data_IF_941013263973
#
_entry.id   IF_941013263973
#
_cell.length_a   1.000
_cell.length_b   1.000
_cell.length_c   1.000
_cell.angle_alpha   90.00
_cell.angle_beta   90.00
_cell.angle_gamma   90.00
#
_symmetry.space_group_name_H-M   'P 1'
#
loop_
_entity.id
_entity.type
_entity.pdbx_description
1 polymer ?
#
# COMPACT_ATOMS: atom_id res chain seq x y z
N UNK A 1 11.10 14.87 10.28
CA UNK A 1 10.30 13.99 10.67
C UNK A 1 8.86 14.02 10.43
N UNK A 2 8.17 13.14 10.06
CA UNK A 2 6.66 12.94 9.38
C UNK A 2 5.59 14.06 10.42
N UNK A 3 5.13 14.90 9.98
CA UNK A 3 4.25 15.51 10.30
C UNK A 3 2.93 15.25 11.03
N UNK A 4 3.02 15.78 12.37
CA UNK A 4 1.82 15.33 13.05
C UNK A 4 0.45 14.99 12.55
N UNK A 5 -0.12 15.90 11.78
CA UNK A 5 -1.56 15.75 10.30
C UNK A 5 -1.46 14.17 10.04
N UNK A 6 -0.25 13.70 9.33
CA UNK A 6 -0.15 12.44 8.31
C UNK A 6 -0.36 11.58 9.69
N UNK A 7 0.41 11.27 10.73
CA UNK A 7 0.71 10.58 11.52
C UNK A 7 -0.85 10.40 12.33
N UNK A 8 -1.55 11.49 12.56
CA UNK A 8 -2.80 11.39 13.55
C UNK A 8 -3.92 10.88 12.46
N UNK A 9 -3.55 10.51 11.12
CA UNK A 9 -4.65 10.52 10.22
C UNK A 9 -4.38 8.90 10.01
N UNK A 10 -3.32 8.44 9.81
CA UNK A 10 -2.88 7.36 9.36
C UNK A 10 -3.73 5.88 9.64
N UNK A 11 -4.52 5.96 10.84
CA UNK A 11 -5.93 5.41 11.16
C UNK A 11 -7.14 5.30 10.65
N UNK A 12 -7.46 6.68 10.44
CA UNK A 12 -8.89 6.85 9.76
C UNK A 12 -8.09 6.78 8.38
N UNK A 13 -7.16 6.81 7.47
CA UNK A 13 -6.54 6.26 6.27
C UNK A 13 -6.74 5.09 6.10
N UNK A 14 -6.20 4.04 6.86
CA UNK A 14 -6.54 3.05 7.07
C UNK A 14 -8.11 1.94 7.11
N UNK A 15 -8.96 3.03 7.80
CA UNK A 15 -10.25 2.02 8.02
C UNK A 15 -10.81 2.72 6.71
N UNK A 16 -10.25 3.66 6.02
CA UNK A 16 -11.10 4.11 4.52
C UNK A 16 -10.28 3.00 3.82
N UNK A 17 -9.23 2.92 3.33
CA UNK A 17 -8.81 1.84 2.47
C UNK A 17 -8.85 0.19 2.78
N UNK A 18 -9.65 -0.35 3.89
CA UNK A 18 -10.04 -1.21 4.35
C UNK A 18 -11.81 -1.58 3.89
N UNK A 19 -11.89 0.16 4.15
CA UNK A 19 -13.56 -0.71 3.72
C UNK A 19 -13.53 -0.33 2.11
N UNK A 20 -13.17 0.48 1.21
CA UNK A 20 -12.51 0.24 0.10
C UNK A 20 -12.24 -1.21 -0.26
N UNK A 21 -11.14 -1.43 0.16
CA UNK A 21 -10.86 -2.81 -0.85
C UNK A 21 -10.52 -4.37 -0.10
N UNK A 22 -10.99 -4.08 1.22
CA UNK A 22 -11.30 -5.39 2.06
C UNK A 22 -12.35 -6.43 1.27
N UNK A 23 -13.65 -5.51 0.79
CA UNK A 23 -14.79 -6.31 0.25
C UNK A 23 -14.71 -7.25 -1.08
N UNK A 24 -13.96 -6.39 -1.44
CA UNK A 24 -12.90 -6.60 -2.85
C UNK A 24 -11.99 -7.45 -3.23
N UNK A 25 -11.17 -7.70 -1.95
CA UNK A 25 -10.32 -8.48 -1.77
C UNK A 25 -10.78 -10.04 -1.32
N UNK A 26 -11.94 -10.06 0.17
CA UNK A 26 -12.79 -10.88 0.33
C UNK A 26 -13.42 -11.43 -1.05
N UNK A 27 -14.23 -11.14 -1.66
CA UNK A 27 -14.86 -11.58 -3.09
C UNK A 27 -14.01 -12.06 -3.65
N UNK A 28 -12.99 -11.28 -4.24
CA UNK A 28 -12.37 -11.64 -5.62
C UNK A 28 -11.37 -12.73 -5.33
N UNK A 29 -10.51 -12.83 -4.00
CA UNK A 29 -9.20 -13.40 -3.81
C UNK A 29 -9.66 -14.53 -2.81
N UNK A 30 -10.04 -13.86 -1.32
CA UNK A 30 -10.19 -14.86 -0.42
C UNK A 30 -10.86 -16.45 -0.68
N UNK A 31 -12.09 -15.54 -0.41
CA UNK A 31 -13.11 -16.65 -0.47
C UNK A 31 -13.17 -17.38 -2.09
N UNK A 32 -11.77 -17.04 -3.26
CA UNK A 32 -12.05 -18.04 -4.29
C UNK A 32 -10.62 -19.12 -4.02
N UNK A 33 -10.14 -18.89 -2.39
CA UNK A 33 -9.20 -19.84 -2.55
C UNK A 33 -7.77 -19.27 -2.70
N UNK A 34 -7.85 -18.16 -3.42
CA UNK A 34 -6.39 -17.66 -3.98
C UNK A 34 -5.56 -16.78 -2.56
N UNK A 35 -4.77 -17.49 -2.69
CA UNK A 35 -3.81 -16.94 -1.54
C UNK A 35 -2.40 -15.88 -1.92
N UNK A 36 -2.55 -14.59 -1.48
CA UNK A 36 -1.43 -14.10 -2.13
C UNK A 36 -0.20 -14.28 -1.48
N UNK A 37 1.24 -14.15 -2.10
CA UNK A 37 2.19 -14.93 -1.31
C UNK A 37 2.99 -13.81 -1.46
N UNK A 38 4.79 -13.85 -0.56
CA UNK A 38 5.92 -13.10 -1.39
C UNK A 38 6.12 -13.18 -2.85
N UNK A 39 5.91 -14.31 -3.48
CA UNK A 39 6.33 -14.45 -4.73
C UNK A 39 5.06 -13.47 -5.80
N UNK A 40 4.38 -12.75 -5.24
CA UNK A 40 3.50 -12.46 -5.49
C UNK A 40 3.44 -10.75 -5.96
N UNK A 41 4.19 -10.71 -5.19
CA UNK A 41 5.69 -8.90 -5.13
C UNK A 41 5.99 -9.04 -6.83
N UNK A 42 6.73 -9.99 -7.16
CA UNK A 42 7.08 -9.58 -8.56
C UNK A 42 5.98 -8.94 -9.68
N UNK A 43 5.04 -9.29 -9.14
CA UNK A 43 3.65 -9.16 -10.40
C UNK A 43 3.30 -7.85 -9.96
N UNK A 44 3.09 -7.44 -8.82
CA UNK A 44 2.59 -6.51 -8.03
C UNK A 44 3.31 -4.90 -7.82
N UNK A 45 5.02 -5.16 -8.10
CA UNK A 45 5.68 -4.36 -8.38
C UNK A 45 5.52 -3.34 -9.14
N UNK A 46 5.61 -4.18 -10.27
CA UNK A 46 5.41 -2.84 -11.94
C UNK A 46 4.72 -1.79 -11.64
N UNK A 47 3.93 -1.81 -10.60
CA UNK A 47 2.11 -1.62 -10.90
C UNK A 47 2.16 -0.07 -10.24
N UNK A 48 2.71 -0.33 -8.57
CA UNK A 48 3.36 0.32 -7.61
C UNK A 48 3.48 1.92 -8.44
N UNK A 49 4.06 2.13 -9.49
CA UNK A 49 4.49 3.44 -10.10
C UNK A 49 2.98 4.24 -10.78
N UNK A 50 1.93 3.19 -11.23
CA UNK A 50 1.00 3.30 -11.49
C UNK A 50 -0.34 3.87 -10.41
N UNK A 51 -0.03 3.44 -9.26
CA UNK A 51 -0.79 3.33 -8.03
C UNK A 51 -0.65 4.77 -7.40
N UNK A 52 0.77 5.10 -7.21
CA UNK A 52 1.79 6.45 -7.10
C UNK A 52 1.17 7.82 -8.33
N UNK A 53 0.53 7.13 -9.35
CA UNK A 53 0.23 7.78 -10.22
C UNK A 53 -1.20 8.12 -10.39
N UNK A 54 -1.84 7.13 -9.73
CA UNK A 54 -3.57 7.45 -9.23
C UNK A 54 -3.56 8.32 -8.37
N UNK A 55 -2.59 8.53 -7.20
CA UNK A 55 -2.87 9.28 -5.60
C UNK A 55 -2.57 11.03 -6.36
N UNK A 56 -1.57 10.94 -7.59
CA UNK A 56 -1.26 12.13 -7.69
C UNK A 56 -2.23 13.03 -8.82
N UNK A 57 -3.02 12.39 -9.45
CA UNK A 57 -4.23 12.52 -9.95
C UNK A 57 -5.49 12.85 -9.12
N UNK A 58 -5.80 12.70 -7.75
CA UNK A 58 -6.67 13.99 -6.57
C UNK A 58 -6.29 15.07 -6.97
N UNK A 59 -7.84 16.28 -6.71
CA UNK A 59 -7.76 17.27 -7.38
C UNK A 59 -7.02 18.30 -6.11
N UNK A 60 -6.39 17.34 -4.73
CA UNK A 60 -5.88 18.36 -3.85
C UNK A 60 -4.58 18.64 -3.87
N UNK A 61 -3.83 17.39 -5.63
CA UNK A 61 -3.08 17.23 -6.22
C UNK A 61 -1.56 17.24 -5.47
N UNK A 62 -1.30 16.16 -3.87
CA UNK A 62 -0.66 15.81 -3.27
C UNK A 62 1.09 15.82 -3.93
N UNK A 63 1.86 16.32 -3.51
CA UNK A 63 3.60 15.75 -3.84
C UNK A 63 3.97 14.38 -3.90
N UNK A 64 3.86 13.35 -4.45
CA UNK A 64 4.81 12.20 -4.05
C UNK A 64 5.99 11.96 -4.91
N UNK A 65 6.61 10.58 -4.58
CA UNK A 65 8.16 10.65 -4.85
C UNK A 65 7.61 9.93 -5.83
N UNK A 66 8.50 9.68 -7.24
CA UNK A 66 8.35 8.84 -8.45
C UNK A 66 8.83 7.86 -7.30
N UNK A 67 8.35 6.36 -7.82
CA UNK A 67 8.58 5.08 -7.62
C UNK A 67 10.14 4.85 -8.49
N UNK A 68 11.17 5.00 -7.60
CA UNK A 68 12.24 5.50 -8.14
C UNK A 68 13.16 4.30 -7.18
N UNK A 69 14.43 3.41 -7.49
CA UNK A 69 15.28 2.78 -6.74
C UNK A 69 15.17 2.41 -5.72
N UNK A 70 15.02 3.63 -5.16
CA UNK A 70 14.96 3.56 -3.42
C UNK A 70 13.65 3.74 -2.82
N UNK A 71 12.78 3.87 -3.78
CA UNK A 71 11.69 3.18 -3.06
C UNK A 71 10.99 1.44 -3.32
N UNK A 72 11.78 1.54 -4.65
CA UNK A 72 11.87 -0.23 -4.75
C UNK A 72 12.35 -0.73 -3.83
N UNK A 73 13.77 -0.71 -3.48
CA UNK A 73 14.50 -1.53 -2.82
C UNK A 73 13.75 -1.38 -1.29
N UNK A 74 12.91 -0.16 -0.70
CA UNK A 74 11.87 -0.32 0.89
C UNK A 74 11.09 -1.44 0.17
N UNK A 75 10.04 -1.72 -0.80
CA UNK A 75 9.64 -2.29 -1.25
C UNK A 75 9.69 -4.08 -0.97
N UNK A 76 11.06 -4.12 -1.68
CA UNK A 76 11.77 -5.49 -1.67
C UNK A 76 12.10 -5.23 -0.59
N UNK A 77 12.58 -4.82 0.57
CA UNK A 77 13.10 -4.91 1.74
C UNK A 77 12.13 -5.72 2.70
N UNK A 78 10.96 -4.74 2.82
CA UNK A 78 9.66 -4.93 3.32
C UNK A 78 9.21 -6.53 3.24
N UNK A 79 8.69 -6.74 2.12
CA UNK A 79 8.31 -7.57 1.27
C UNK A 79 9.40 -9.05 1.91
N UNK A 80 10.89 -9.05 2.02
CA UNK A 80 11.79 -9.91 2.04
C UNK A 80 11.75 -10.55 3.55
N UNK A 81 11.45 -9.19 4.32
CA UNK A 81 12.05 -9.35 5.98
C UNK A 81 10.38 -9.56 6.31
N UNK A 82 9.45 -9.34 6.12
CA UNK A 82 8.04 -9.31 6.50
C UNK A 82 6.99 -10.17 6.49
N UNK A 83 7.24 -11.14 5.21
CA UNK A 83 6.56 -11.53 4.59
C UNK A 83 7.14 -13.24 4.97
N UNK A 84 6.61 -14.58 4.96
CA UNK A 84 6.97 -16.09 4.76
C UNK A 84 6.37 -16.75 4.26
N UNK A 85 6.60 -17.47 3.57
CA UNK A 85 6.18 -18.56 2.46
C UNK A 85 4.87 -18.76 3.31
N UNK A 86 4.86 -19.23 4.63
CA UNK A 86 3.67 -19.73 5.16
C UNK A 86 2.33 -18.78 5.47
N UNK A 87 3.04 -17.39 4.94
CA UNK A 87 2.03 -16.12 5.44
C UNK A 87 0.83 -16.44 4.28
N UNK A 88 -0.71 -15.97 4.50
CA UNK A 88 -1.97 -16.20 3.83
C UNK A 88 -2.61 -14.73 4.42
N UNK A 89 -2.37 -13.97 3.64
CA UNK A 89 -3.12 -12.60 3.38
C UNK A 89 -4.56 -12.47 3.55
N UNK A 90 -5.15 -13.27 3.48
CA UNK A 90 -6.88 -13.60 3.94
C UNK A 90 -6.97 -14.17 5.17
N UNK A 91 -5.63 -14.20 5.97
CA UNK A 91 -5.84 -14.21 7.49
C UNK A 91 -5.90 -13.14 8.24
N UNK A 92 -6.34 -13.08 9.24
CA UNK A 92 -6.06 -11.57 10.08
C UNK A 92 -5.00 -11.80 10.60
N UNK A 93 -4.73 -12.61 11.69
CA UNK A 93 -3.02 -12.76 12.39
C UNK A 93 -2.35 -12.21 11.39
N UNK A 94 -2.06 -13.25 10.40
CA UNK A 94 -1.08 -12.73 9.60
C UNK A 94 -1.20 -11.81 8.82
N UNK A 95 -2.38 -10.80 8.68
CA UNK A 95 -2.26 -9.68 8.10
C UNK A 95 -1.80 -8.91 9.11
N UNK A 96 -1.85 -9.09 10.46
CA UNK A 96 -1.39 -7.94 11.32
C UNK A 96 -0.11 -8.19 12.37
N UNK A 97 0.59 -9.14 11.62
CA UNK A 97 1.75 -9.02 11.62
C UNK A 97 2.42 -8.51 10.69
N UNK A 98 2.15 -8.54 9.55
CA UNK A 98 2.73 -8.26 8.22
C UNK A 98 2.69 -6.88 8.04
N UNK A 99 1.44 -6.35 8.64
CA UNK A 99 1.38 -5.29 8.85
C UNK A 99 1.84 -4.53 9.96
N UNK A 100 2.37 -4.96 11.32
CA UNK A 100 3.37 -4.79 11.83
C UNK A 100 4.83 -3.97 11.44
N UNK A 101 5.26 -5.16 10.89
CA UNK A 101 6.81 -5.92 10.45
C UNK A 101 6.70 -4.04 9.23
N UNK A 102 5.94 -3.97 8.62
CA UNK A 102 5.92 -3.39 7.44
C UNK A 102 5.74 -1.51 7.88
N UNK A 103 5.06 -1.26 8.52
CA UNK A 103 4.81 0.21 8.78
C UNK A 103 6.29 0.44 10.06
N UNK A 104 6.75 -0.97 10.28
CA UNK A 104 8.58 -0.19 11.07
C UNK A 104 9.29 -0.16 9.70
N UNK A 105 9.41 -0.83 9.29
CA UNK A 105 10.64 -1.07 8.37
C UNK A 105 10.70 0.25 6.91
N UNK A 106 9.17 0.47 6.73
CA UNK A 106 8.84 1.81 6.21
C UNK A 106 9.16 3.19 7.05
N UNK A 107 8.97 3.18 8.68
CA UNK A 107 9.50 4.19 9.40
C UNK A 107 11.20 4.38 9.60
N UNK A 108 12.00 3.17 9.74
CA UNK A 108 13.17 3.32 9.89
C UNK A 108 13.79 3.65 8.60
N UNK A 109 13.26 3.52 7.10
CA UNK A 109 13.70 3.38 6.30
C UNK A 109 13.48 5.66 5.74
N UNK A 110 12.15 5.32 6.23
CA UNK A 110 12.35 7.30 6.19
C UNK A 110 12.72 8.10 7.23
N UNK A 111 13.33 7.50 8.39
CA UNK A 111 14.50 8.03 9.02
C UNK A 111 15.82 7.84 8.55
N UNK A 112 16.54 6.87 7.66
CA UNK A 112 17.43 6.75 6.39
C UNK A 112 16.93 7.39 5.58
N UNK A 113 16.13 7.83 5.02
CA UNK A 113 16.13 8.79 3.86
C UNK A 113 15.22 10.33 4.24
N UNK A 114 16.08 11.10 4.98
CA UNK A 114 15.13 12.22 5.76
C UNK A 114 14.77 12.88 4.21
N UNK A 115 15.39 13.08 3.28
CA UNK A 115 15.48 13.84 1.80
C UNK A 115 13.71 13.61 1.52
N UNK A 116 13.26 12.34 1.94
CA UNK A 116 12.18 11.75 1.42
C UNK A 116 10.52 12.40 2.36
N UNK A 117 11.21 12.65 3.44
CA UNK A 117 10.43 13.05 4.58
C UNK A 117 9.98 14.64 3.99
N UNK A 118 10.19 15.51 3.64
CA UNK A 118 9.62 16.38 2.74
C UNK A 118 7.93 16.24 1.91
N UNK A 119 7.87 14.86 1.66
CA UNK A 119 6.77 14.53 1.59
C UNK A 119 5.31 14.11 2.12
N UNK A 120 6.24 14.09 3.32
CA UNK A 120 5.17 14.16 4.91
C UNK A 120 5.35 15.39 5.65
N UNK A 121 5.80 16.79 4.84
CA UNK A 121 5.73 17.92 5.25
C UNK A 121 3.86 18.59 5.48
N UNK A 122 3.72 19.17 6.50
CA UNK A 122 2.28 19.69 6.68
C UNK A 122 1.32 20.35 5.74
N UNK A 123 2.47 20.77 4.65
CA UNK A 123 1.55 21.41 3.55
C UNK A 123 0.97 20.59 2.08
N UNK A 124 2.07 19.44 2.48
CA UNK A 124 1.57 18.15 1.15
C UNK A 124 0.62 17.20 2.10
N UNK A 125 0.68 17.31 3.73
CA UNK A 125 -0.14 16.55 4.29
C UNK A 125 -1.38 16.45 4.41
N UNK A 126 -2.15 18.33 4.22
CA UNK A 126 -3.31 19.10 4.12
C UNK A 126 -3.90 18.26 2.94
N UNK A 127 -3.00 18.37 1.64
CA UNK A 127 -3.50 17.52 0.29
C UNK A 127 -3.47 16.24 0.52
N UNK A 128 -2.85 15.16 1.10
CA UNK A 128 -2.39 14.15 0.62
C UNK A 128 -3.86 13.30 1.41
N UNK A 129 -3.88 13.85 2.46
CA UNK A 129 -5.07 13.48 4.08
C UNK A 129 -6.35 13.37 3.39
N UNK A 130 -6.65 14.56 2.54
CA UNK A 130 -8.27 14.67 2.13
C UNK A 130 -8.24 13.50 0.79
N UNK A 131 -7.30 13.19 0.14
CA UNK A 131 -6.74 12.42 -1.32
C UNK A 131 -7.34 11.17 -0.57
N UNK A 132 -6.44 10.30 0.33
CA UNK A 132 -6.38 9.36 0.65
C UNK A 132 -7.80 8.67 1.74
N UNK A 133 -8.23 9.93 2.24
CA UNK A 133 -9.92 9.63 2.53
C UNK A 133 -10.85 9.46 2.09
N UNK A 134 -10.72 9.90 0.36
CA UNK A 134 -11.98 9.94 -0.48
C UNK A 134 -12.17 8.58 -1.31
N UNK A 135 -13.09 8.44 -1.10
CA UNK A 135 -13.31 6.88 -1.75
C UNK A 135 -13.07 6.46 -2.97
N UNK A 136 -13.24 7.56 -3.99
CA UNK A 136 -13.02 7.72 -5.48
C UNK A 136 -10.93 7.37 -5.64
N UNK A 137 -10.29 7.78 -4.97
CA UNK A 137 -8.79 7.08 -4.92
C UNK A 137 -8.78 5.99 -5.11
N UNK A 138 -9.37 5.05 -4.35
CA UNK A 138 -9.15 3.68 -4.20
C UNK A 138 -9.91 2.91 -5.43
N UNK A 139 -10.07 3.60 -6.85
CA UNK A 139 -10.68 2.74 -7.70
C UNK A 139 -9.67 1.88 -8.79
N UNK A 140 -8.79 2.95 -8.53
CA UNK A 140 -7.31 2.03 -8.87
C UNK A 140 -7.20 0.82 -8.59
N UNK A 141 -7.04 1.17 -7.02
CA UNK A 141 -6.45 -0.09 -6.58
C UNK A 141 -7.75 -1.71 -6.26
N UNK A 142 -9.03 -1.09 -6.58
CA UNK A 142 -10.19 -2.14 -6.57
C UNK A 142 -9.86 -2.92 -8.05
N UNK A 143 -9.22 -2.15 -9.01
CA UNK A 143 -9.12 -2.91 -10.53
C UNK A 143 -7.71 -3.52 -10.40
N UNK A 144 -6.85 -3.07 -9.80
CA UNK A 144 -5.49 -3.90 -9.58
C UNK A 144 -6.05 -5.39 -8.42
N UNK A 145 -6.68 -5.56 -7.56
CA UNK A 145 -7.37 -6.71 -6.80
C UNK A 145 -7.85 -7.94 -8.09
N UNK A 146 -8.86 -6.93 -8.96
CA UNK A 146 -9.52 -7.91 -9.78
C UNK A 146 -8.68 -8.48 -10.95
N UNK A 147 -7.95 -7.68 -11.35
CA UNK A 147 -6.71 -7.93 -12.09
C UNK A 147 -5.67 -9.30 -11.77
N UNK A 148 -5.12 -8.80 -10.32
CA UNK A 148 -4.79 -10.33 -9.34
C UNK A 148 -5.81 -11.24 -9.29
N UNK A 149 -6.64 -11.23 -8.78
CA UNK A 149 -7.37 -12.80 -9.24
C UNK A 149 -7.17 -13.60 -10.37
N UNK A 150 -7.43 -12.47 -11.53
CA UNK A 150 -7.23 -13.23 -12.94
C UNK A 150 -6.33 -13.61 -13.30
N UNK A 151 -4.90 -12.46 -12.87
CA UNK A 151 -3.60 -13.17 -13.39
C UNK A 151 -3.37 -14.43 -12.00
N UNK A 152 -4.00 -14.71 -11.07
CA UNK A 152 -3.67 -15.96 -10.40
C UNK A 152 -4.11 -17.06 -10.52
N UNK A 153 -5.76 -17.63 -10.73
CA UNK A 153 -6.19 -18.14 -11.76
C UNK A 153 -5.67 -18.71 -12.53
N UNK A 154 -5.05 -18.05 -13.50
CA UNK A 154 -4.86 -18.57 -15.04
C UNK A 154 -3.19 -19.22 -14.32
N UNK A 155 -2.52 -18.88 -13.38
CA UNK A 155 -1.45 -19.27 -12.77
C UNK A 155 -1.36 -20.20 -11.65
N UNK A 156 -2.77 -20.87 -10.88
CA UNK A 156 -2.85 -21.51 -10.21
C UNK A 156 -2.48 -23.01 -10.44
#
# INVERSE_FOLDING_TARGET
MPDKLCMDNMEAIGQVAKSQLGPIMESEVCSKGIKPSKADWKWLEPKMQSIMNNIKKCSQKPDLPNYKPKVEKLGDAIVAKCTKPSHNYCNKEDLQEIKGCAVSEALGWGMMNMDMLKYTDRKNCEKLVPCLKNPKTWSYEKRLIKEYAKYKSGHA
#
